data_IF_560848940112
#
_entry.id   IF_560848940112
#
_cell.length_a   1.000
_cell.length_b   1.000
_cell.length_c   1.000
_cell.angle_alpha   90.00
_cell.angle_beta   90.00
_cell.angle_gamma   90.00
#
_symmetry.space_group_name_H-M   'P 1'
#
loop_
_entity.id
_entity.type
_entity.pdbx_description
1 polymer ?
#
# COMPACT_ATOMS: atom_id res chain seq x y z
N UNK A 1 -33.83 -60.00 26.77
CA UNK A 1 -33.28 -59.89 28.07
C UNK A 1 -32.08 -59.87 28.23
N UNK A 2 -31.82 -58.90 29.00
CA UNK A 2 -30.20 -58.16 29.43
C UNK A 2 -28.87 -58.04 28.13
N UNK A 3 -28.77 -57.65 27.38
CA UNK A 3 -27.24 -56.46 27.98
C UNK A 3 -26.23 -56.76 28.59
N UNK A 4 -24.89 -57.03 27.56
CA UNK A 4 -24.00 -56.04 28.63
C UNK A 4 -22.91 -56.12 27.76
N UNK A 5 -22.10 -54.41 27.30
CA UNK A 5 -20.45 -54.35 27.55
C UNK A 5 -19.72 -54.60 27.46
N UNK A 6 -18.44 -54.29 26.79
CA UNK A 6 -17.46 -54.05 27.14
C UNK A 6 -16.35 -53.47 26.09
N UNK A 7 -15.99 -52.06 25.56
CA UNK A 7 -14.28 -51.44 25.81
C UNK A 7 -13.28 -51.51 24.71
N UNK A 8 -13.03 -50.65 24.35
CA UNK A 8 -11.48 -50.13 23.56
C UNK A 8 -11.66 -50.53 22.58
N UNK A 9 -11.32 -48.83 22.06
CA UNK A 9 -11.17 -48.11 20.31
C UNK A 9 -9.54 -47.68 20.88
N UNK A 10 -8.25 -48.09 20.50
CA UNK A 10 -6.95 -47.76 20.56
C UNK A 10 -7.00 -47.33 19.21
N UNK A 11 -6.05 -45.65 19.58
CA UNK A 11 -5.88 -44.36 19.47
C UNK A 11 -4.83 -45.16 17.97
N UNK A 12 -5.01 -44.86 16.42
CA UNK A 12 -3.67 -45.25 15.49
C UNK A 12 -4.29 -43.89 14.69
N UNK A 13 -3.28 -42.80 14.55
CA UNK A 13 -3.03 -41.69 13.96
C UNK A 13 -2.55 -42.36 12.82
N UNK A 14 -3.46 -41.82 11.37
CA UNK A 14 -2.88 -41.90 9.85
C UNK A 14 -3.19 -40.23 9.45
N UNK A 15 -2.37 -39.72 9.54
CA UNK A 15 -1.84 -38.32 8.66
C UNK A 15 -2.23 -38.50 7.38
N UNK A 16 -3.25 -38.62 6.64
CA UNK A 16 -3.31 -38.70 4.99
C UNK A 16 -3.21 -37.15 4.74
N UNK A 17 -2.48 -36.71 4.06
CA UNK A 17 -2.47 -35.32 3.28
C UNK A 17 -3.45 -35.44 2.05
N UNK A 18 -4.25 -34.71 2.94
CA UNK A 18 -5.16 -34.21 1.17
C UNK A 18 -4.13 -32.48 1.27
N UNK A 19 -3.43 -32.44 0.13
CA UNK A 19 -3.15 -31.40 -0.70
C UNK A 19 -4.42 -30.46 -0.27
N UNK A 20 -4.61 -29.53 0.28
CA UNK A 20 -5.70 -28.21 0.14
C UNK A 20 -4.21 -26.96 -0.49
N UNK A 21 -4.87 -27.00 -2.34
CA UNK A 21 -4.53 -25.66 -2.42
C UNK A 21 -4.85 -24.79 -1.88
N UNK A 22 -3.56 -23.76 -1.45
CA UNK A 22 -4.03 -22.32 -1.34
C UNK A 22 -4.35 -22.31 -2.17
N UNK A 23 -5.69 -21.86 -2.24
CA UNK A 23 -6.25 -20.41 -2.63
C UNK A 23 -6.18 -19.56 -1.38
N UNK A 24 -5.69 -18.61 -1.17
CA UNK A 24 -5.30 -17.77 -0.38
C UNK A 24 -6.79 -16.51 -0.73
N UNK A 25 -7.79 -17.06 0.66
CA UNK A 25 -9.05 -16.55 0.48
C UNK A 25 -8.74 -14.89 0.90
N UNK A 26 -9.50 -14.57 -0.10
CA UNK A 26 -9.55 -13.09 0.05
C UNK A 26 -10.07 -12.49 1.80
N UNK A 27 -10.08 -13.50 2.55
CA UNK A 27 -10.99 -13.00 3.89
C UNK A 27 -9.73 -12.22 4.90
N UNK A 28 -8.81 -12.25 4.31
CA UNK A 28 -7.59 -11.46 5.36
C UNK A 28 -7.45 -10.32 5.78
N UNK A 29 -8.07 -9.23 4.92
CA UNK A 29 -7.97 -7.81 4.55
C UNK A 29 -8.74 -7.16 5.72
N UNK A 30 -10.05 -7.80 6.44
CA UNK A 30 -10.19 -6.78 7.27
C UNK A 30 -9.59 -6.57 8.33
N UNK A 31 -8.10 -5.56 8.43
CA UNK A 31 -7.49 -5.06 8.87
C UNK A 31 -7.63 -3.47 8.89
N UNK A 32 -8.48 -2.98 10.04
CA UNK A 32 -8.28 -1.42 10.14
C UNK A 32 -8.08 -0.53 9.09
N UNK A 33 -8.33 0.09 7.74
CA UNK A 33 -7.60 0.53 7.34
C UNK A 33 -7.00 1.54 8.10
N UNK A 34 -5.48 1.93 7.80
CA UNK A 34 -4.70 3.29 8.34
C UNK A 34 -5.28 4.37 9.42
N UNK A 35 -6.40 4.57 8.75
CA UNK A 35 -7.29 6.59 8.68
C UNK A 35 -8.87 5.85 8.86
N UNK A 36 -9.08 4.95 9.03
CA UNK A 36 -10.54 4.74 9.58
C UNK A 36 -11.38 5.73 10.56
N UNK A 37 -10.94 6.23 11.35
CA UNK A 37 -10.89 7.15 12.52
C UNK A 37 -10.46 8.60 11.38
N UNK A 38 -9.47 8.81 10.94
CA UNK A 38 -9.72 10.07 10.22
C UNK A 38 -10.89 10.17 8.90
N UNK A 39 -11.13 8.89 8.57
CA UNK A 39 -12.50 9.06 7.44
C UNK A 39 -13.82 9.42 8.27
N UNK A 40 -13.59 8.22 9.21
CA UNK A 40 -15.26 8.69 9.88
C UNK A 40 -15.29 9.68 10.59
N UNK A 41 -14.74 10.74 10.65
CA UNK A 41 -14.87 12.16 11.36
C UNK A 41 -14.78 13.22 9.76
N UNK A 42 -14.62 12.64 8.78
CA UNK A 42 -14.44 13.36 7.48
C UNK A 42 -15.62 12.88 6.43
N UNK A 43 -15.21 14.17 5.24
CA UNK A 43 -16.38 14.04 4.05
C UNK A 43 -15.85 13.45 3.01
N UNK A 44 -14.15 12.53 3.28
CA UNK A 44 -13.51 11.85 2.60
C UNK A 44 -13.64 10.71 1.96
N UNK A 45 -13.76 10.82 0.49
CA UNK A 45 -14.48 9.94 -0.60
C UNK A 45 -13.81 8.69 -0.21
N UNK A 46 -14.49 7.76 0.44
CA UNK A 46 -14.24 6.10 0.81
C UNK A 46 -13.33 5.14 -0.25
N UNK A 47 -13.15 5.64 -1.81
CA UNK A 47 -12.56 4.91 -2.91
C UNK A 47 -11.13 5.67 -2.92
N UNK A 48 -11.32 6.97 -2.25
CA UNK A 48 -9.56 7.54 -2.90
C UNK A 48 -8.62 7.41 -1.34
N UNK A 49 -9.61 7.03 -0.79
CA UNK A 49 -9.06 6.59 0.73
C UNK A 49 -8.67 5.02 0.63
N UNK A 50 -9.11 4.31 -0.18
CA UNK A 50 -8.24 2.75 -0.15
C UNK A 50 -7.16 2.80 -1.07
N UNK A 51 -7.61 3.49 -2.18
CA UNK A 51 -6.10 3.94 -2.95
C UNK A 51 -4.82 4.75 -2.54
N UNK A 52 -5.57 5.64 -1.76
CA UNK A 52 -4.63 5.78 -0.65
C UNK A 52 -3.38 5.17 0.60
N UNK A 53 -4.27 4.21 0.91
CA UNK A 53 -3.62 3.35 2.16
C UNK A 53 -2.97 2.81 1.18
N UNK A 54 -3.03 1.93 0.11
CA UNK A 54 -2.54 1.37 -0.78
C UNK A 54 -1.02 1.51 -0.99
N UNK A 55 -1.24 2.80 -2.17
CA UNK A 55 -0.03 3.61 -1.79
C UNK A 55 0.97 3.66 -0.86
N UNK A 56 0.27 4.13 0.57
CA UNK A 56 0.68 4.52 1.55
C UNK A 56 1.82 3.18 1.74
N UNK A 57 1.02 2.30 2.09
CA UNK A 57 1.50 0.69 2.45
C UNK A 57 2.80 0.07 1.66
N UNK A 58 2.65 0.50 0.19
CA UNK A 58 3.88 0.60 -1.23
C UNK A 58 5.10 1.19 -0.49
N UNK A 59 4.66 2.22 -0.20
CA UNK A 59 6.26 2.83 0.60
C UNK A 59 6.45 2.69 2.17
N UNK A 60 5.78 2.34 2.81
CA UNK A 60 5.93 1.72 3.78
C UNK A 60 5.64 0.71 4.46
N UNK A 61 6.34 -0.30 3.48
CA UNK A 61 5.45 -1.81 3.75
C UNK A 61 5.89 -2.28 5.13
N UNK A 62 6.70 -1.58 6.15
CA UNK A 62 7.03 -1.93 7.82
C UNK A 62 5.26 -1.60 8.81
N UNK A 63 4.28 -0.97 8.01
CA UNK A 63 3.21 -0.12 7.97
C UNK A 63 2.07 -0.72 7.98
N UNK A 64 2.05 -2.04 7.01
CA UNK A 64 1.21 -2.65 6.02
C UNK A 64 0.01 -3.35 6.96
N UNK A 65 -0.85 -3.40 6.67
CA UNK A 65 -1.85 -3.15 7.53
C UNK A 65 -1.69 -2.48 9.15
N UNK A 66 -1.59 -1.80 9.37
CA UNK A 66 -1.57 -0.85 10.65
C UNK A 66 -2.19 0.38 10.48
N UNK A 67 -2.56 0.76 11.83
CA UNK A 67 -3.09 2.23 11.86
C UNK A 67 -2.29 3.62 11.81
N UNK A 68 -2.33 4.47 10.96
CA UNK A 68 -1.20 5.63 11.71
C UNK A 68 -1.66 6.32 13.03
N UNK A 69 -1.00 6.42 13.97
CA UNK A 69 -1.12 7.18 14.88
C UNK A 69 -1.89 8.74 14.55
N UNK A 70 -2.60 9.30 15.65
CA UNK A 70 -2.27 10.96 15.50
C UNK A 70 -1.23 11.50 15.80
N UNK A 71 -0.15 11.08 16.55
CA UNK A 71 0.90 12.03 16.54
C UNK A 71 2.39 11.92 15.26
N UNK A 72 2.27 10.71 14.39
CA UNK A 72 2.76 10.56 13.53
C UNK A 72 2.45 11.41 12.54
N UNK A 73 2.66 12.87 12.51
CA UNK A 73 2.02 13.89 11.83
C UNK A 73 2.71 13.65 10.40
N UNK A 74 3.99 12.99 10.26
CA UNK A 74 4.67 13.45 8.67
C UNK A 74 3.81 11.78 7.62
N UNK A 75 3.65 10.60 8.72
CA UNK A 75 2.63 9.82 7.99
C UNK A 75 1.38 10.17 7.96
N UNK A 76 0.94 10.99 8.63
CA UNK A 76 -0.42 11.82 8.11
C UNK A 76 -0.55 12.84 6.98
N UNK A 77 0.56 13.61 6.64
CA UNK A 77 1.11 14.22 6.17
C UNK A 77 1.14 14.04 4.25
N UNK A 78 1.65 12.53 4.71
CA UNK A 78 2.17 11.83 2.76
C UNK A 78 0.62 11.21 2.81
N UNK A 79 0.14 10.36 3.75
CA UNK A 79 -1.09 9.73 3.30
C UNK A 79 -2.08 10.79 2.93
N UNK A 80 -2.32 11.85 3.18
CA UNK A 80 -3.47 12.71 3.13
C UNK A 80 -2.51 12.99 1.27
N UNK A 81 -1.26 13.70 0.98
CA UNK A 81 -1.46 13.69 -0.48
C UNK A 81 -1.43 13.13 -1.21
N UNK A 82 -1.28 11.17 -0.72
CA UNK A 82 -1.67 10.53 -1.58
C UNK A 82 -2.83 10.54 -1.65
N UNK A 83 -4.07 10.35 -0.72
CA UNK A 83 -5.44 10.71 -0.94
C UNK A 83 -5.83 11.96 -2.33
N UNK A 84 -4.96 12.95 -2.30
CA UNK A 84 -5.41 14.17 -2.87
C UNK A 84 -5.46 14.22 -4.30
N UNK A 85 -3.92 13.06 -4.30
CA UNK A 85 -3.85 12.19 -5.84
C UNK A 85 -4.91 11.29 -5.88
N UNK A 86 -4.99 10.24 -6.05
CA UNK A 86 -6.44 9.06 -5.97
C UNK A 86 -7.81 10.36 -6.28
N UNK A 87 -8.03 10.91 -5.30
CA UNK A 87 -8.98 11.50 -5.68
C UNK A 87 -9.10 12.36 -6.91
N UNK A 88 -8.46 13.15 -7.09
CA UNK A 88 -8.34 14.24 -7.91
C UNK A 88 -8.17 13.57 -9.66
N UNK A 89 -7.76 12.48 -9.51
CA UNK A 89 -7.61 11.45 -10.94
C UNK A 89 -8.51 10.21 -10.59
N UNK A 90 -9.21 10.60 -9.75
CA UNK A 90 -10.80 9.23 -9.42
C UNK A 90 -9.57 7.78 -9.85
N UNK A 91 -8.51 7.55 -9.58
CA UNK A 91 -7.64 6.49 -9.65
C UNK A 91 -7.92 4.84 -8.88
N UNK A 92 -8.28 4.11 -9.72
CA UNK A 92 -9.25 2.84 -10.13
C UNK A 92 -8.26 2.20 -8.65
N UNK A 93 -9.38 2.08 -7.50
CA UNK A 93 -9.02 1.22 -6.01
C UNK A 93 -8.60 -0.15 -6.63
N UNK A 94 -7.57 -0.92 -5.69
CA UNK A 94 -6.81 -2.14 -5.59
C UNK A 94 -8.11 -3.13 -5.63
N UNK A 95 -8.86 -2.84 -4.62
CA UNK A 95 -10.32 -4.37 -4.54
C UNK A 95 -10.87 -4.09 -6.05
N UNK A 96 -11.09 -3.27 -6.47
CA UNK A 96 -11.90 -2.84 -7.66
C UNK A 96 -11.35 -3.43 -9.29
N UNK A 97 -9.86 -4.11 -8.99
CA UNK A 97 -9.24 -3.95 -10.81
C UNK A 97 -8.88 -2.98 -11.37
N UNK A 98 -8.11 -2.47 -10.71
CA UNK A 98 -7.08 -0.93 -11.15
C UNK A 98 -5.85 -1.93 -11.59
N UNK A 99 -5.22 -1.39 -12.26
CA UNK A 99 -3.59 -1.65 -12.52
C UNK A 99 -3.10 -1.80 -11.48
N UNK A 100 -1.75 -2.51 -11.02
CA UNK A 100 -1.12 -2.45 -10.45
C UNK A 100 -0.34 -0.71 -10.32
N UNK A 101 0.29 -0.61 -9.15
CA UNK A 101 1.05 0.82 -9.50
C UNK A 101 1.95 0.39 -10.36
N UNK A 102 2.79 -0.49 -10.61
CA UNK A 102 3.58 -1.07 -11.54
C UNK A 102 3.23 -0.52 -12.68
N UNK A 103 2.40 0.06 -13.38
CA UNK A 103 1.72 -0.06 -14.75
C UNK A 103 0.53 1.18 -15.28
N UNK A 104 0.89 2.17 -14.05
CA UNK A 104 0.51 3.62 -14.17
C UNK A 104 0.46 4.27 -15.47
N UNK A 105 -0.12 4.84 -16.05
CA UNK A 105 0.16 6.15 -16.87
C UNK A 105 1.96 6.87 -16.57
N UNK A 106 2.69 7.38 -16.87
CA UNK A 106 3.68 8.15 -16.81
C UNK A 106 3.44 9.70 -15.99
N UNK A 107 2.32 9.79 -16.60
CA UNK A 107 2.12 11.38 -15.90
C UNK A 107 1.14 11.16 -14.31
N UNK A 108 0.89 9.75 -13.92
CA UNK A 108 0.55 9.89 -12.75
C UNK A 108 1.87 9.42 -11.81
N UNK A 109 2.46 8.56 -12.62
CA UNK A 109 3.89 8.57 -11.24
C UNK A 109 4.27 9.65 -10.92
N UNK A 110 4.31 10.37 -11.99
CA UNK A 110 5.27 11.74 -11.67
C UNK A 110 4.48 12.59 -10.68
N UNK A 111 3.05 12.53 -10.86
CA UNK A 111 2.22 12.87 -9.45
C UNK A 111 2.17 12.33 -7.90
N UNK A 112 2.13 11.04 -7.87
CA UNK A 112 2.23 10.35 -6.99
C UNK A 112 3.83 10.95 -6.30
N UNK A 113 4.72 10.74 -7.00
CA UNK A 113 6.19 10.95 -6.94
C UNK A 113 6.34 12.57 -6.64
N UNK A 114 5.83 13.59 -6.93
CA UNK A 114 5.23 14.96 -6.40
C UNK A 114 5.08 15.24 -5.02
N UNK A 115 3.48 13.95 -4.78
CA UNK A 115 2.73 13.83 -3.74
C UNK A 115 3.77 13.56 -2.63
N UNK A 116 4.28 12.80 -2.63
CA UNK A 116 4.96 11.65 -1.38
C UNK A 116 6.54 12.80 -1.73
N UNK A 117 7.62 13.31 -2.18
CA UNK A 117 8.26 13.93 -2.11
C UNK A 117 8.36 15.59 -1.44
N UNK A 118 6.97 15.90 -1.98
CA UNK A 118 6.71 17.73 -1.13
C UNK A 118 5.98 17.39 0.45
N UNK A 119 5.52 15.80 0.76
CA UNK A 119 4.68 15.25 2.09
C UNK A 119 6.28 14.94 3.01
N UNK A 120 7.15 14.73 2.54
CA UNK A 120 8.48 14.41 3.21
C UNK A 120 9.70 15.71 3.02
N UNK A 121 8.79 16.54 2.35
CA UNK A 121 10.02 18.05 2.28
C UNK A 121 8.77 19.35 1.83
N UNK A 122 7.90 19.67 3.42
CA UNK A 122 7.34 20.50 3.46
C UNK A 122 7.77 22.13 3.51
N UNK A 123 9.56 22.18 3.81
CA UNK A 123 10.18 23.41 3.72
C UNK A 123 10.15 23.85 2.74
N UNK A 124 10.12 22.71 1.83
CA UNK A 124 10.42 23.11 -0.29
C UNK A 124 8.88 23.82 -0.74
N UNK A 125 7.81 23.78 0.07
CA UNK A 125 6.61 24.42 -0.07
C UNK A 125 5.96 24.62 -1.59
N UNK A 126 6.37 23.15 -1.94
CA UNK A 126 6.40 22.75 -3.60
C UNK A 126 6.82 23.30 -4.59
N UNK A 127 7.97 24.29 -4.09
CA UNK A 127 8.97 25.08 -5.36
C UNK A 127 9.79 23.47 -5.84
N UNK A 128 9.92 23.72 -7.45
CA UNK A 128 10.86 23.11 -8.11
C UNK A 128 12.02 22.84 -7.28
N UNK A 129 12.60 21.40 -7.62
CA UNK A 129 13.68 20.94 -7.16
C UNK A 129 14.91 22.06 -8.30
N UNK A 130 15.94 22.76 -7.79
CA UNK A 130 16.95 23.12 -8.26
C UNK A 130 18.05 22.73 -9.09
N UNK A 131 18.79 23.05 -10.02
CA UNK A 131 19.78 22.17 -10.60
C UNK A 131 20.78 21.58 -9.31
N UNK A 132 21.02 22.80 -8.80
CA UNK A 132 22.45 22.02 -7.65
C UNK A 132 22.02 21.57 -6.72
N UNK A 133 20.57 21.25 -6.22
CA UNK A 133 20.22 20.07 -5.63
C UNK A 133 19.89 19.14 -5.33
N UNK A 134 20.92 18.13 -5.99
CA UNK A 134 21.25 17.01 -6.17
C UNK A 134 20.58 15.60 -5.68
N UNK A 135 20.70 15.78 -4.13
CA UNK A 135 20.40 14.81 -3.45
C UNK A 135 18.34 15.17 -3.78
N UNK A 136 18.39 15.91 -3.22
CA UNK A 136 16.47 16.55 -3.68
C UNK A 136 16.15 15.28 -4.84
N UNK A 137 17.01 15.66 -6.21
CA UNK A 137 16.66 15.46 -7.53
C UNK A 137 16.73 14.02 -7.49
N UNK A 138 17.27 13.42 -6.60
CA UNK A 138 17.85 12.25 -6.66
C UNK A 138 16.83 10.95 -5.92
N UNK A 139 16.08 11.72 -4.57
CA UNK A 139 15.23 11.10 -3.85
C UNK A 139 13.77 10.94 -4.79
N UNK A 140 13.88 12.20 -5.12
CA UNK A 140 12.19 12.63 -6.44
C UNK A 140 12.61 11.01 -7.36
N UNK A 141 13.63 11.13 -7.66
CA UNK A 141 14.00 10.35 -8.99
C UNK A 141 13.46 8.64 -8.50
N UNK A 142 14.26 8.42 -7.49
CA UNK A 142 14.12 6.98 -6.63
C UNK A 142 12.33 6.90 -5.81
N UNK A 143 11.86 7.58 -5.88
CA UNK A 143 10.49 7.59 -5.35
C UNK A 143 9.72 7.37 -6.85
N UNK A 144 10.08 7.94 -7.73
CA UNK A 144 8.96 7.79 -9.04
C UNK A 144 9.71 6.80 -9.83
N UNK A 145 10.85 6.26 -9.49
CA UNK A 145 11.56 4.92 -9.95
C UNK A 145 10.86 3.83 -9.41
N UNK A 146 10.27 3.70 -8.41
CA UNK A 146 9.78 3.13 -7.71
C UNK A 146 8.24 2.34 -7.62
N UNK A 147 7.40 3.46 -8.23
CA UNK A 147 6.27 3.28 -9.09
C UNK A 147 6.56 3.19 -10.48
N UNK A 148 7.38 3.14 -11.45
CA UNK A 148 7.15 2.46 -12.18
C UNK A 148 8.08 1.94 -12.81
N UNK A 149 8.05 0.37 -12.88
CA UNK A 149 8.92 -0.74 -13.27
C UNK A 149 9.05 -1.40 -15.03
N UNK A 150 7.66 -0.63 -15.76
CA UNK A 150 7.45 -1.30 -16.63
C UNK A 150 8.12 -0.28 -17.76
N UNK A 151 8.22 0.96 -17.68
CA UNK A 151 8.98 1.75 -18.61
C UNK A 151 10.20 2.76 -18.03
N UNK A 152 11.58 2.18 -18.93
CA UNK A 152 12.67 2.96 -18.45
C UNK A 152 13.58 2.36 -18.00
N UNK A 153 13.74 0.95 -17.84
CA UNK A 153 14.82 0.88 -17.45
C UNK A 153 16.78 1.94 -17.30
N UNK A 154 16.52 2.05 -18.54
CA UNK A 154 17.18 3.38 -18.80
C UNK A 154 18.28 4.71 -17.83
N UNK A 155 16.73 5.52 -17.52
CA UNK A 155 16.93 6.20 -16.27
C UNK A 155 16.67 6.29 -14.93
N UNK A 156 16.43 4.91 -14.38
CA UNK A 156 16.23 4.37 -12.83
C UNK A 156 17.54 4.13 -12.68
N UNK A 157 18.30 3.54 -13.85
CA UNK A 157 19.94 2.73 -13.36
C UNK A 157 20.99 3.57 -13.47
N UNK A 158 20.57 5.08 -13.78
CA UNK A 158 21.41 5.91 -13.71
C UNK A 158 22.02 6.57 -12.32
N UNK A 159 20.74 6.33 -11.75
CA UNK A 159 21.01 6.63 -10.04
C UNK A 159 21.03 5.06 -9.24
N UNK A 160 21.36 4.23 -9.50
CA UNK A 160 22.29 2.98 -8.79
C UNK A 160 21.63 1.94 -8.19
N UNK A 161 20.46 1.30 -8.99
CA UNK A 161 20.18 0.10 -8.63
C UNK A 161 20.30 -1.20 -9.16
#
# INVERSE_FOLDING_TARGET
MKLSHSLTVILSSVALLTGLTLIHSPESRANEAPTEKLIAQSTLDPHAADVADAMFWYFHPELEGKRIQPDQTDYIREWMALYKVADRFNLPCWQCGGPFIEDLPVNWADQIADAVFYARHPELHERKIRPQERELANEWAQIRCSINTSYTTLKCEQFGF
#
